data_IF_282298694331
#
_entry.id   IF_282298694331
#
_cell.length_a   1.000
_cell.length_b   1.000
_cell.length_c   1.000
_cell.angle_alpha   90.00
_cell.angle_beta   90.00
_cell.angle_gamma   90.00
#
_symmetry.space_group_name_H-M   'P 1'
#
loop_
_entity.id
_entity.type
_entity.pdbx_description
1 polymer ?
#
# COMPACT_ATOMS: atom_id res chain seq x y z
N UNK A 1 -10.03 -7.46 -21.23
CA UNK A 1 -11.06 -8.06 -21.67
C UNK A 1 -11.44 -8.94 -20.34
N UNK A 2 -12.69 -8.80 -20.06
CA UNK A 2 -13.76 -9.93 -19.09
C UNK A 2 -13.89 -11.00 -19.78
N UNK A 3 -13.73 -12.35 -19.61
CA UNK A 3 -13.93 -13.66 -20.01
C UNK A 3 -15.27 -14.43 -19.60
N UNK A 4 -16.35 -14.48 -20.06
CA UNK A 4 -17.07 -15.12 -19.57
C UNK A 4 -16.85 -16.39 -18.48
N UNK A 5 -15.71 -16.82 -19.11
CA UNK A 5 -15.69 -18.66 -18.68
C UNK A 5 -15.04 -18.58 -17.39
N UNK A 6 -14.64 -17.65 -16.89
CA UNK A 6 -13.90 -17.42 -15.49
C UNK A 6 -14.60 -16.93 -14.76
N UNK A 7 -15.39 -17.82 -13.54
CA UNK A 7 -16.18 -17.35 -12.46
C UNK A 7 -15.74 -16.24 -11.38
N UNK A 8 -13.73 -16.45 -11.52
CA UNK A 8 -13.05 -15.61 -10.72
C UNK A 8 -12.53 -14.26 -11.61
N UNK A 9 -12.52 -13.41 -11.43
CA UNK A 9 -11.88 -12.28 -12.31
C UNK A 9 -11.37 -11.10 -11.22
N UNK A 10 -10.43 -10.38 -11.25
CA UNK A 10 -9.96 -9.19 -11.00
C UNK A 10 -10.21 -8.28 -12.02
N UNK A 11 -11.40 -7.17 -11.53
CA UNK A 11 -11.61 -6.03 -12.65
C UNK A 11 -10.23 -5.27 -12.95
N UNK A 12 -10.28 -5.37 -14.26
CA UNK A 12 -8.98 -4.11 -14.59
C UNK A 12 -9.95 -2.86 -13.91
N UNK A 13 -9.55 -2.09 -13.73
CA UNK A 13 -9.63 -0.80 -13.21
C UNK A 13 -8.45 0.65 -13.82
N UNK A 14 -8.57 1.44 -14.34
CA UNK A 14 -8.66 2.34 -14.48
C UNK A 14 -8.39 3.37 -13.65
N UNK A 15 -7.29 3.96 -12.93
CA UNK A 15 -7.28 5.50 -11.94
C UNK A 15 -6.45 6.31 -12.69
N UNK A 16 -6.76 7.74 -12.21
CA UNK A 16 -6.16 8.72 -12.68
C UNK A 16 -6.00 9.80 -11.05
N UNK A 17 -4.17 9.62 -11.46
CA UNK A 17 -3.90 10.02 -9.74
C UNK A 17 -3.56 11.13 -10.20
N UNK A 18 -3.84 12.40 -9.00
CA UNK A 18 -3.10 13.63 -8.90
C UNK A 18 -2.96 13.67 -7.80
N UNK A 19 -0.96 14.10 -7.70
CA UNK A 19 -0.38 14.24 -6.40
C UNK A 19 -0.59 15.70 -5.89
N UNK A 20 -1.40 15.91 -4.41
CA UNK A 20 -1.62 17.00 -4.17
C UNK A 20 -0.32 17.95 -3.12
N UNK A 21 0.52 16.91 -2.42
CA UNK A 21 1.45 17.22 -1.52
C UNK A 21 2.84 16.47 -2.36
N UNK A 22 3.67 16.72 -1.56
CA UNK A 22 4.94 15.87 -1.31
C UNK A 22 5.70 15.66 0.07
N UNK A 23 5.94 14.14 0.28
CA UNK A 23 6.40 13.70 1.76
C UNK A 23 7.29 14.76 2.28
N UNK A 24 7.54 15.42 3.54
CA UNK A 24 8.10 16.01 3.98
C UNK A 24 10.10 14.63 4.85
N UNK A 25 9.21 13.46 4.59
CA UNK A 25 9.78 12.57 5.02
C UNK A 25 10.39 11.03 4.58
N UNK A 26 11.43 10.28 4.49
CA UNK A 26 11.70 9.20 3.80
C UNK A 26 10.88 8.30 4.32
N UNK A 27 9.57 7.28 3.65
CA UNK A 27 9.00 6.07 4.01
C UNK A 27 9.53 4.99 2.96
N UNK A 28 10.44 4.35 2.73
CA UNK A 28 11.17 3.47 2.33
C UNK A 28 11.33 2.17 2.23
N UNK A 29 12.23 0.87 1.59
CA UNK A 29 12.52 -0.14 1.90
C UNK A 29 13.36 -0.01 3.93
N UNK A 30 14.55 1.48 3.20
CA UNK A 30 15.41 1.62 4.30
C UNK A 30 14.75 1.51 5.57
N UNK A 31 13.72 2.44 5.53
CA UNK A 31 12.78 3.02 7.01
C UNK A 31 12.09 1.33 7.44
N UNK A 32 11.63 1.08 6.61
CA UNK A 32 10.40 -0.22 6.86
C UNK A 32 11.26 -1.41 7.08
N UNK A 33 12.54 -1.70 7.10
CA UNK A 33 12.74 -2.96 7.20
C UNK A 33 13.01 -3.31 8.34
N UNK A 34 13.27 -2.52 9.55
CA UNK A 34 13.17 -2.84 10.86
C UNK A 34 11.61 -3.60 11.27
N UNK A 35 10.70 -3.29 10.58
CA UNK A 35 9.14 -3.25 11.09
C UNK A 35 8.67 -4.56 10.64
N UNK A 36 9.93 -5.78 11.35
CA UNK A 36 9.23 -7.20 10.70
C UNK A 36 9.15 -8.24 12.12
N UNK A 37 8.49 -7.52 13.12
CA UNK A 37 7.62 -8.08 14.05
C UNK A 37 6.03 -8.50 13.62
N UNK A 38 5.57 -9.02 13.45
CA UNK A 38 4.47 -9.17 12.83
C UNK A 38 3.44 -8.76 13.58
N UNK A 39 3.28 -8.68 14.94
CA UNK A 39 2.36 -9.35 16.19
C UNK A 39 1.96 -7.80 16.84
N UNK A 40 2.49 -6.49 16.43
CA UNK A 40 2.59 -5.58 17.06
C UNK A 40 1.48 -4.58 16.95
N UNK A 41 0.71 -4.67 15.07
CA UNK A 41 -0.22 -4.73 14.78
C UNK A 41 -0.26 -2.66 13.97
N UNK A 42 1.25 -2.31 14.24
CA UNK A 42 1.43 -0.67 13.87
C UNK A 42 1.46 -0.81 12.37
N UNK A 43 1.22 0.63 11.78
CA UNK A 43 0.96 0.94 10.55
C UNK A 43 2.26 0.51 9.54
N UNK A 44 3.51 0.59 10.54
CA UNK A 44 4.59 0.43 9.75
C UNK A 44 5.18 -0.98 9.39
N UNK A 45 4.41 -1.83 9.66
CA UNK A 45 4.07 -3.41 9.97
C UNK A 45 3.33 -3.50 8.85
N UNK A 46 1.69 -3.01 8.62
CA UNK A 46 1.07 -3.51 7.76
C UNK A 46 1.82 -2.49 6.27
N UNK A 47 2.28 -1.34 6.44
CA UNK A 47 3.27 -0.89 4.90
C UNK A 47 4.34 -1.74 4.42
N UNK A 48 5.45 -2.30 5.47
CA UNK A 48 5.94 -3.23 5.23
C UNK A 48 5.91 -4.61 4.72
N UNK A 49 4.35 -4.81 4.82
CA UNK A 49 4.16 -5.85 3.96
C UNK A 49 3.38 -5.75 3.18
N UNK A 50 2.70 -5.01 2.70
CA UNK A 50 2.02 -4.14 1.44
C UNK A 50 2.82 -3.91 0.19
N UNK A 51 4.18 -3.32 1.38
CA UNK A 51 5.35 -3.08 -0.14
C UNK A 51 6.50 -4.31 -0.18
N UNK A 52 6.43 -5.23 0.42
CA UNK A 52 7.07 -6.47 0.28
C UNK A 52 7.05 -7.33 -1.04
N UNK A 53 5.73 -6.73 -2.23
CA UNK A 53 5.63 -7.00 -2.68
C UNK A 53 5.54 -6.25 -4.10
N UNK A 54 6.56 -4.81 -3.78
CA UNK A 54 6.74 -3.32 -4.73
C UNK A 54 5.99 -3.63 -6.30
N UNK A 55 6.37 -5.14 -6.87
CA UNK A 55 6.48 -5.32 -7.85
C UNK A 55 5.02 -5.83 -8.69
N UNK A 56 4.29 -5.95 -7.96
CA UNK A 56 2.50 -6.25 -8.82
C UNK A 56 1.96 -5.13 -8.85
N UNK A 57 1.00 -4.30 -9.72
CA UNK A 57 0.15 -3.64 -10.27
C UNK A 57 -0.78 -4.09 -9.71
N UNK A 58 -0.80 -3.43 -8.42
CA UNK A 58 -2.41 -3.47 -7.74
C UNK A 58 -2.19 -2.95 -7.28
N UNK A 59 -3.77 -2.33 -6.64
CA UNK A 59 -4.41 -1.52 -5.73
C UNK A 59 -4.40 -2.30 -4.28
N UNK A 60 -4.30 -1.64 -3.00
CA UNK A 60 -4.56 -2.48 -1.77
C UNK A 60 -4.63 -1.46 -0.90
N UNK A 61 -6.40 -1.91 -0.47
CA UNK A 61 -6.59 -0.78 0.78
C UNK A 61 -5.46 -0.64 1.98
N UNK A 62 -5.62 0.16 2.75
CA UNK A 62 -5.04 0.23 3.98
C UNK A 62 -5.90 0.71 5.00
N UNK A 63 -5.44 0.06 6.60
CA UNK A 63 -6.26 0.60 7.97
C UNK A 63 -6.37 1.89 8.14
N UNK A 64 -7.32 2.72 8.72
CA UNK A 64 -7.07 3.68 8.94
C UNK A 64 -6.00 4.33 9.94
N UNK A 65 -5.77 3.65 10.80
CA UNK A 65 -4.73 3.90 11.33
C UNK A 65 -3.43 4.12 10.31
N UNK A 66 -2.72 3.68 9.06
CA UNK A 66 -2.10 3.48 8.12
C UNK A 66 -2.31 4.57 7.65
N UNK A 67 -3.66 4.92 7.42
CA UNK A 67 -3.71 6.23 6.80
C UNK A 67 -3.86 7.15 7.78
N UNK A 68 -4.16 7.33 9.11
CA UNK A 68 -3.62 8.54 9.82
C UNK A 68 -2.25 8.41 10.23
N UNK A 69 -1.56 7.27 9.96
CA UNK A 69 0.18 7.85 9.85
C UNK A 69 1.05 8.19 8.43
N UNK A 70 0.42 7.76 7.86
CA UNK A 70 0.77 8.48 6.57
C UNK A 70 0.25 9.67 6.37
N UNK A 71 -0.55 10.29 6.72
CA UNK A 71 -1.48 11.98 6.44
C UNK A 71 0.08 12.45 7.38
N UNK A 72 0.78 12.19 8.26
CA UNK A 72 1.82 12.92 8.73
C UNK A 72 3.47 13.19 8.47
N UNK A 73 3.44 12.29 6.90
CA UNK A 73 4.30 12.93 5.86
C UNK A 73 4.31 14.18 5.31
N UNK A 74 3.22 14.25 4.94
CA UNK A 74 2.69 15.53 4.29
C UNK A 74 2.82 16.76 5.08
#
# INVERSE_FOLDING_TARGET
>A
PRRPDRERQTPRVSVSVRRTALATKRLGRNELKRFRDWKDGRPEIELNFKFYRQATNKIVGISDVTAAFLERFF
#
